data_IF_912644161741
#
_entry.id   IF_912644161741
#
_cell.length_a   1.000
_cell.length_b   1.000
_cell.length_c   1.000
_cell.angle_alpha   90.00
_cell.angle_beta   90.00
_cell.angle_gamma   90.00
#
_symmetry.space_group_name_H-M   'P 1'
#
loop_
_entity.id
_entity.type
_entity.pdbx_description
1 polymer ?
#
# COMPACT_ATOMS: atom_id res chain seq x y z
N UNK A 1 -14.57 -8.07 29.69
CA UNK A 1 -14.38 -7.65 28.71
C UNK A 1 -14.11 -6.90 27.69
N UNK A 2 -13.05 -6.98 26.44
CA UNK A 2 -12.99 -5.53 26.23
C UNK A 2 -13.74 -5.38 24.80
N UNK A 3 -14.86 -4.07 24.46
CA UNK A 3 -15.07 -4.17 23.33
C UNK A 3 -14.29 -2.84 22.36
N UNK A 4 -14.19 -3.10 21.30
CA UNK A 4 -13.17 -2.48 20.41
C UNK A 4 -13.91 -2.23 19.13
N UNK A 5 -14.01 -0.90 18.19
CA UNK A 5 -14.13 -0.52 17.34
C UNK A 5 -13.48 -1.51 15.92
N UNK A 6 -13.82 -1.88 14.90
CA UNK A 6 -12.64 -2.65 13.99
C UNK A 6 -13.54 -2.23 12.33
N UNK A 7 -12.52 -2.23 11.22
CA UNK A 7 -13.35 -1.58 9.85
C UNK A 7 -12.87 -3.44 9.22
N UNK A 8 -14.13 -4.03 8.65
CA UNK A 8 -13.46 -5.28 8.18
C UNK A 8 -13.52 -5.08 6.86
N UNK A 9 -11.87 -5.54 6.61
CA UNK A 9 -11.40 -5.55 5.38
C UNK A 9 -11.54 -6.33 4.74
N UNK A 10 -12.02 -7.67 4.84
CA UNK A 10 -12.04 -9.01 3.88
C UNK A 10 -12.94 -10.07 4.99
N UNK A 11 -13.59 -10.67 4.22
CA UNK A 11 -14.50 -12.10 4.76
C UNK A 11 -14.18 -13.10 4.05
N UNK A 12 -14.26 -14.63 4.80
CA UNK A 12 -14.56 -16.08 3.94
C UNK A 12 -15.62 -16.71 4.54
N UNK A 13 -16.10 -17.43 3.84
CA UNK A 13 -17.68 -17.68 3.99
C UNK A 13 -17.45 -19.56 2.85
N UNK A 14 -18.14 -20.29 3.86
CA UNK A 14 -18.54 -21.61 3.09
C UNK A 14 -19.54 -21.44 2.61
N UNK A 15 -19.96 -21.59 1.50
CA UNK A 15 -21.46 -21.27 0.89
C UNK A 15 -22.21 -22.88 1.04
N UNK A 16 -21.17 -23.52 1.13
CA UNK A 16 -21.85 -25.39 0.74
C UNK A 16 -22.28 -25.32 -1.03
N UNK A 17 -23.55 -26.23 -1.07
CA UNK A 17 -23.87 -26.30 -2.48
C UNK A 17 -25.12 -25.21 -2.88
N UNK A 18 -24.99 -24.13 -2.24
CA UNK A 18 -26.01 -22.97 -2.20
C UNK A 18 -26.10 -22.89 -4.34
N UNK A 19 -25.00 -22.40 -4.94
CA UNK A 19 -25.11 -21.58 -6.19
C UNK A 19 -24.71 -23.07 -7.24
N UNK A 20 -23.97 -23.89 -6.64
CA UNK A 20 -23.85 -25.45 -7.38
C UNK A 20 -25.12 -26.04 -7.73
N UNK A 21 -25.92 -26.36 -6.34
CA UNK A 21 -27.35 -26.66 -6.63
C UNK A 21 -28.25 -25.91 -7.70
N UNK A 22 -28.15 -25.17 -7.50
CA UNK A 22 -29.03 -24.22 -8.22
C UNK A 22 -28.88 -23.62 -9.85
N UNK A 23 -27.14 -24.01 -10.03
CA UNK A 23 -26.98 -23.73 -11.57
C UNK A 23 -26.10 -25.24 -12.16
N UNK A 24 -26.70 -26.37 -11.61
CA UNK A 24 -26.30 -27.79 -11.45
C UNK A 24 -24.94 -27.91 -12.35
N UNK A 25 -23.83 -27.25 -11.13
CA UNK A 25 -22.33 -27.42 -11.27
C UNK A 25 -22.02 -29.34 -10.50
N UNK A 26 -21.80 -29.85 -11.13
CA UNK A 26 -21.44 -30.84 -10.38
C UNK A 26 -20.34 -31.36 -10.76
N UNK A 27 -19.39 -32.51 -10.21
CA UNK A 27 -18.42 -33.56 -10.67
C UNK A 27 -18.63 -35.31 -11.00
N UNK A 28 -17.78 -35.62 -11.17
CA UNK A 28 -17.89 -36.89 -10.74
C UNK A 28 -16.66 -37.56 -9.79
N UNK A 29 -16.90 -38.18 -8.96
CA UNK A 29 -16.17 -38.53 -8.20
C UNK A 29 -15.25 -40.20 -8.65
N UNK A 30 -14.26 -40.93 -8.04
CA UNK A 30 -13.52 -41.66 -8.25
C UNK A 30 -14.15 -43.18 -8.26
N UNK A 31 -15.65 -43.11 -7.79
CA UNK A 31 -16.62 -44.02 -7.79
C UNK A 31 -17.36 -44.13 -9.43
N UNK A 32 -17.37 -42.74 -9.66
CA UNK A 32 -18.23 -42.61 -10.75
C UNK A 32 -19.76 -41.89 -10.23
N UNK A 33 -19.70 -41.43 -8.96
CA UNK A 33 -20.89 -40.93 -8.57
C UNK A 33 -20.94 -39.27 -8.81
N UNK A 34 -22.34 -38.60 -9.28
CA UNK A 34 -22.20 -37.39 -9.46
C UNK A 34 -22.71 -36.97 -8.32
N UNK A 35 -21.46 -35.84 -7.97
CA UNK A 35 -22.05 -34.68 -6.19
C UNK A 35 -21.72 -33.83 -7.20
N UNK A 36 -22.73 -32.83 -6.36
CA UNK A 36 -22.56 -31.38 -6.41
C UNK A 36 -21.57 -30.69 -5.72
N UNK A 37 -20.91 -29.73 -6.66
CA UNK A 37 -19.27 -29.01 -5.49
C UNK A 37 -19.50 -28.71 -4.57
N UNK A 38 -18.69 -28.87 -3.63
CA UNK A 38 -18.98 -27.59 -2.32
C UNK A 38 -18.33 -26.69 -2.63
N UNK A 39 -18.88 -25.53 -2.36
CA UNK A 39 -18.42 -24.01 -2.49
C UNK A 39 -17.47 -23.19 -1.42
N UNK A 40 -16.85 -22.18 -1.19
CA UNK A 40 -16.38 -21.15 -0.30
C UNK A 40 -16.29 -20.06 -1.12
N UNK A 41 -16.22 -19.08 -0.29
CA UNK A 41 -15.58 -17.42 -0.91
C UNK A 41 -15.42 -16.99 -0.04
N UNK A 42 -13.78 -16.00 -0.77
CA UNK A 42 -13.03 -15.16 0.21
C UNK A 42 -13.12 -13.51 -0.33
N UNK A 43 -13.06 -12.64 -0.14
CA UNK A 43 -13.28 -11.58 0.02
C UNK A 43 -12.20 -10.67 0.56
N UNK A 44 -11.62 -9.30 -0.03
CA UNK A 44 -10.79 -8.51 0.58
C UNK A 44 -11.19 -7.32 -0.39
N UNK A 45 -11.77 -6.14 0.74
CA UNK A 45 -11.76 -5.09 0.19
C UNK A 45 -10.74 -4.04 -0.24
N UNK A 46 -10.03 -4.40 -1.05
CA UNK A 46 -8.46 -3.85 -1.78
C UNK A 46 -8.13 -2.27 -1.54
N UNK A 47 -10.20 -1.43 -2.04
CA UNK A 47 -9.57 -0.38 -2.11
C UNK A 47 -10.28 0.20 -0.26
N UNK A 48 -10.45 -0.64 0.49
CA UNK A 48 -11.06 -0.33 1.99
C UNK A 48 -10.03 -0.47 2.62
N UNK A 49 -8.77 -1.60 2.44
CA UNK A 49 -7.70 -1.87 2.82
C UNK A 49 -6.79 -1.02 3.10
N UNK A 50 -6.67 -0.05 1.50
CA UNK A 50 -5.72 0.84 1.61
C UNK A 50 -6.31 2.45 2.43
N UNK A 51 -7.99 2.56 2.79
CA UNK A 51 -8.20 3.57 3.99
C UNK A 51 -8.15 3.33 5.11
N UNK A 52 -8.62 2.11 5.35
CA UNK A 52 -8.12 1.33 7.11
C UNK A 52 -6.86 1.27 7.21
N UNK A 53 -5.53 1.24 6.46
CA UNK A 53 -4.21 1.24 6.98
C UNK A 53 -3.66 3.01 6.84
N UNK A 54 -4.47 4.25 6.36
CA UNK A 54 -4.42 5.40 7.13
C UNK A 54 -5.10 5.86 8.38
N UNK A 55 -6.44 5.15 8.13
CA UNK A 55 -7.09 5.09 9.75
C UNK A 55 -6.28 4.64 10.84
N UNK A 56 -5.37 3.69 10.19
CA UNK A 56 -4.54 2.78 12.12
C UNK A 56 -3.18 3.68 11.53
N UNK A 57 -2.86 4.41 10.84
CA UNK A 57 -1.46 5.05 10.60
C UNK A 57 -1.28 6.23 10.56
N UNK A 58 -1.60 7.25 11.30
CA UNK A 58 -1.44 8.92 10.68
C UNK A 58 -1.15 9.14 12.17
N UNK A 59 -0.61 10.42 12.02
CA UNK A 59 -0.62 11.77 13.00
C UNK A 59 -1.13 13.29 12.90
N UNK A 60 -0.69 13.81 13.01
CA UNK A 60 -1.13 15.55 13.24
C UNK A 60 -0.82 16.19 11.87
N UNK A 61 0.44 15.50 11.69
CA UNK A 61 0.68 15.83 10.22
C UNK A 61 0.79 15.23 8.84
N UNK A 62 0.30 14.35 9.18
CA UNK A 62 0.02 13.65 7.69
C UNK A 62 -0.49 12.02 7.98
N UNK A 63 -0.15 11.02 7.11
CA UNK A 63 -0.23 9.52 6.53
C UNK A 63 1.09 9.05 7.06
N UNK A 64 1.16 7.59 7.70
CA UNK A 64 2.28 6.74 7.70
C UNK A 64 2.07 5.51 7.00
N UNK A 65 2.55 5.40 6.19
CA UNK A 65 2.51 4.22 5.09
C UNK A 65 3.66 3.55 5.80
N UNK A 66 2.39 2.16 6.47
CA UNK A 66 3.35 0.66 6.18
C UNK A 66 4.12 0.55 4.93
N UNK A 67 5.58 0.12 5.06
CA UNK A 67 6.29 -0.39 3.53
C UNK A 67 5.94 -1.03 2.91
N UNK A 68 5.09 -1.50 3.55
CA UNK A 68 4.56 -2.74 1.85
C UNK A 68 3.81 -2.42 1.29
N UNK A 69 3.18 -1.37 1.70
CA UNK A 69 1.87 -0.72 0.67
C UNK A 69 2.56 1.04 0.24
N UNK A 70 3.21 1.46 0.55
CA UNK A 70 4.18 2.63 0.21
C UNK A 70 3.66 3.40 -0.69
N UNK A 71 3.23 4.65 -1.79
CA UNK A 71 3.51 4.35 -3.24
C UNK A 71 4.64 4.67 -3.35
N UNK A 72 5.67 5.09 -2.70
CA UNK A 72 7.33 5.33 -2.96
C UNK A 72 8.01 5.11 -1.25
N UNK A 73 9.21 4.48 -1.21
CA UNK A 73 9.57 4.06 -0.20
C UNK A 73 10.54 5.54 0.19
N UNK A 74 11.26 5.98 -0.27
CA UNK A 74 12.00 7.17 -0.39
C UNK A 74 11.74 8.72 -0.76
N UNK A 75 11.89 9.50 -0.05
CA UNK A 75 11.86 11.07 -0.78
C UNK A 75 12.45 11.78 -0.71
N UNK A 76 13.47 11.90 -1.68
CA UNK A 76 14.67 13.10 -1.37
C UNK A 76 14.39 13.97 -1.61
N UNK A 77 14.63 15.00 -0.80
CA UNK A 77 14.55 16.71 -0.55
C UNK A 77 15.63 17.59 -0.51
N UNK A 78 15.56 18.11 -1.81
CA UNK A 78 17.04 19.05 -2.03
C UNK A 78 16.35 20.39 -1.12
N UNK A 79 17.56 20.59 -0.21
CA UNK A 79 17.57 21.90 0.43
C UNK A 79 17.07 23.24 -0.02
N UNK A 80 18.09 23.07 -1.41
CA UNK A 80 18.57 24.15 -2.89
C UNK A 80 18.47 22.95 -4.05
N UNK A 81 17.69 23.85 -4.84
CA UNK A 81 17.87 22.96 -6.22
C UNK A 81 18.77 23.89 -6.82
N UNK A 82 20.24 23.55 -7.26
CA UNK A 82 21.30 24.03 -7.62
C UNK A 82 21.90 22.39 -8.78
N UNK A 83 22.62 22.77 -9.45
CA UNK A 83 23.73 21.81 -10.08
C UNK A 83 24.36 21.02 -9.41
N UNK A 84 24.97 21.44 -8.03
CA UNK A 84 25.63 20.61 -7.31
C UNK A 84 24.81 19.56 -6.22
N UNK A 85 23.72 20.29 -5.99
CA UNK A 85 22.96 19.41 -4.85
C UNK A 85 22.22 18.26 -5.67
N UNK A 86 21.69 19.10 -6.88
CA UNK A 86 21.11 17.55 -7.79
C UNK A 86 22.08 16.52 -8.23
N UNK A 87 23.29 16.92 -8.43
CA UNK A 87 24.22 15.64 -8.60
C UNK A 87 24.42 14.71 -7.62
N UNK A 88 24.10 15.43 -6.36
CA UNK A 88 24.13 14.35 -5.30
C UNK A 88 22.12 13.72 -5.53
N UNK A 89 21.48 14.20 -5.30
CA UNK A 89 20.32 13.64 -5.34
C UNK A 89 19.79 12.83 -6.49
N UNK A 90 20.43 13.17 -7.59
CA UNK A 90 20.29 12.24 -8.77
C UNK A 90 20.93 10.70 -8.86
N UNK A 91 22.20 10.89 -8.10
CA UNK A 91 23.11 9.91 -7.46
C UNK A 91 22.13 9.32 -6.71
N UNK A 92 21.95 9.43 -5.96
CA UNK A 92 21.27 8.47 -4.46
C UNK A 92 20.26 8.10 -5.11
N UNK A 93 19.21 8.89 -6.32
CA UNK A 93 18.22 8.39 -6.52
C UNK A 93 18.26 7.33 -8.00
N UNK A 94 19.08 7.17 -8.62
CA UNK A 94 19.58 6.31 -9.31
C UNK A 94 20.42 5.07 -8.15
N UNK A 95 21.11 5.01 -7.25
CA UNK A 95 21.59 4.08 -6.72
C UNK A 95 20.20 3.31 -5.93
N UNK A 96 19.45 3.92 -5.12
CA UNK A 96 18.26 3.41 -4.53
C UNK A 96 17.39 2.56 -5.42
N UNK A 97 17.32 3.09 -6.41
CA UNK A 97 16.52 2.63 -7.82
C UNK A 97 17.12 1.11 -8.01
N UNK A 98 18.47 1.00 -8.44
CA UNK A 98 19.31 -0.01 -8.51
C UNK A 98 19.17 -0.64 -7.58
N UNK A 99 18.83 -0.39 -6.06
CA UNK A 99 18.54 -1.30 -5.28
C UNK A 99 17.34 -2.22 -5.37
N UNK A 100 16.19 -1.44 -6.11
CA UNK A 100 15.20 -1.86 -6.39
C UNK A 100 14.20 -1.47 -5.16
N UNK A 101 14.51 -0.20 -4.82
CA UNK A 101 13.22 0.47 -4.00
C UNK A 101 12.57 1.20 -5.25
N UNK A 102 11.49 1.85 -5.00
CA UNK A 102 10.69 2.91 -5.09
C UNK A 102 10.99 4.16 -4.72
N UNK A 103 11.89 5.15 -5.17
CA UNK A 103 11.77 6.43 -4.75
C UNK A 103 11.67 7.93 -5.48
N UNK A 104 11.19 9.13 -4.84
CA UNK A 104 10.64 9.90 -5.30
C UNK A 104 11.69 11.24 -4.97
N UNK A 105 11.72 12.24 -6.14
CA UNK A 105 12.78 12.61 -5.81
C UNK A 105 12.01 14.41 -6.04
N UNK A 106 11.92 15.20 -5.01
CA UNK A 106 11.55 16.38 -4.98
C UNK A 106 11.79 17.84 -5.54
N UNK A 107 12.15 17.51 -6.78
CA UNK A 107 13.28 18.86 -7.15
C UNK A 107 12.36 19.98 -7.75
N UNK A 108 11.35 20.52 -7.15
CA UNK A 108 10.68 21.65 -7.22
C UNK A 108 11.45 23.08 -6.65
N UNK A 109 11.43 24.00 -7.35
CA UNK A 109 11.82 25.16 -6.52
C UNK A 109 10.97 25.77 -6.18
N UNK A 110 10.74 25.15 -4.82
CA UNK A 110 9.79 25.69 -3.84
C UNK A 110 10.87 25.67 -2.16
N UNK A 111 10.39 26.70 -1.29
CA UNK A 111 11.25 26.70 0.33
C UNK A 111 10.89 25.39 1.00
N UNK A 112 12.17 24.68 1.69
CA UNK A 112 12.30 23.55 2.16
C UNK A 112 11.16 22.96 3.17
N UNK A 113 10.52 24.63 3.79
CA UNK A 113 9.49 23.79 4.34
C UNK A 113 7.98 23.82 3.91
N UNK A 114 7.88 24.30 3.13
CA UNK A 114 6.99 23.56 2.13
C UNK A 114 7.06 22.06 1.54
N UNK A 115 8.38 21.69 1.11
CA UNK A 115 8.45 20.20 1.26
C UNK A 115 8.62 19.59 2.25
N UNK A 116 9.01 19.97 2.97
CA UNK A 116 8.95 19.21 4.62
C UNK A 116 7.29 18.70 4.90
N UNK A 117 6.48 19.96 4.97
CA UNK A 117 5.24 19.64 5.13
C UNK A 117 4.57 18.79 4.20
N UNK A 118 4.63 19.16 2.73
CA UNK A 118 4.12 18.32 1.79
C UNK A 118 4.56 16.51 1.67
N UNK A 119 5.62 16.17 1.84
CA UNK A 119 6.51 15.41 2.59
C UNK A 119 5.94 14.18 3.88
N UNK A 120 5.73 15.33 4.77
CA UNK A 120 4.57 14.56 6.03
C UNK A 120 3.71 14.50 5.81
N UNK A 121 2.72 14.89 4.59
CA UNK A 121 1.54 14.67 4.94
C UNK A 121 1.00 14.02 3.67
N UNK A 122 2.02 13.23 2.36
CA UNK A 122 2.25 11.94 1.94
C UNK A 122 2.71 10.84 2.74
N UNK A 123 3.08 10.95 3.14
CA UNK A 123 3.38 9.87 4.81
C UNK A 123 4.49 8.88 4.37
N UNK A 124 5.52 8.77 2.90
CA UNK A 124 6.57 8.09 2.38
C UNK A 124 7.37 7.39 3.76
N UNK A 125 7.56 6.32 3.95
CA UNK A 125 8.25 6.05 4.90
C UNK A 125 9.97 6.16 5.63
N UNK A 126 10.25 6.95 4.20
CA UNK A 126 11.81 7.52 4.73
C UNK A 126 11.81 8.71 3.76
N UNK A 127 12.35 10.03 4.68
CA UNK A 127 12.96 11.26 4.23
C UNK A 127 14.79 11.42 3.57
N UNK A 128 15.46 11.72 2.56
CA UNK A 128 16.34 11.43 2.22
C UNK A 128 16.50 13.41 2.04
N UNK A 129 17.00 14.32 2.87
CA UNK A 129 17.13 15.80 3.25
C UNK A 129 18.53 15.92 2.45
N UNK A 130 19.04 16.32 1.41
CA UNK A 130 20.10 16.92 0.75
C UNK A 130 20.52 18.40 0.80
N UNK A 131 21.17 18.40 2.25
CA UNK A 131 21.94 19.85 2.36
C UNK A 131 23.44 20.47 1.12
N UNK A 132 23.49 21.56 1.55
CA UNK A 132 24.82 22.18 0.86
C UNK A 132 25.82 21.92 1.57
#
# INVERSE_FOLDING_TARGET
LSIRRGIEVGHVFKLGCKYSDALDATYQDENGETHTIVMGCYGIGVGRTVAAAIEQNHDEDGIIWPTPIAPYHVDIIPVRVDDETMKVCNHIYDSLEAAGLDVALDDRDERPGVKFKDADLIGFPYKAVIGP
#
